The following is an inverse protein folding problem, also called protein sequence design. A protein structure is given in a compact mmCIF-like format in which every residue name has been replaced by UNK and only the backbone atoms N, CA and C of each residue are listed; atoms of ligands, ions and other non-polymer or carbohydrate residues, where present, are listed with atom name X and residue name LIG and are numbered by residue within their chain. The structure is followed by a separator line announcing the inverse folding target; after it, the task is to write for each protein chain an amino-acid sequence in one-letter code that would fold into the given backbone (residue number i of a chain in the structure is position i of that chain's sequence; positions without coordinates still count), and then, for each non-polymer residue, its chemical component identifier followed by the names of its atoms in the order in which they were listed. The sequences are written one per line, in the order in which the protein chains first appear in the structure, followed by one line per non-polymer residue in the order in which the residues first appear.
data_IF_471109890572
#
_entry.id   IF_471109890572
#
_cell.length_a   1.000
_cell.length_b   1.000
_cell.length_c   1.000
_cell.angle_alpha   90.00
_cell.angle_beta   90.00
_cell.angle_gamma   90.00
#
_symmetry.space_group_name_H-M   'P 1'
#
loop_
_entity.id
_entity.type
_entity.pdbx_description
1 polymer ?
#
# COMPACT_ATOMS: atom_id res chain seq x y z
N UNK A 1 -26.85 -54.71 45.08
CA UNK A 1 -27.00 -53.46 45.22
C UNK A 1 -25.69 -52.24 45.44
N UNK A 2 -25.56 -51.19 44.70
CA UNK A 2 -24.39 -50.41 45.11
C UNK A 2 -24.53 -49.53 45.78
N UNK A 3 -23.32 -48.77 47.05
CA UNK A 3 -22.90 -47.82 47.55
C UNK A 3 -21.94 -47.15 46.48
N UNK A 4 -22.35 -45.90 46.47
CA UNK A 4 -21.42 -45.09 45.57
C UNK A 4 -20.07 -44.23 46.35
N UNK A 5 -19.15 -44.48 45.45
CA UNK A 5 -17.94 -42.86 44.89
C UNK A 5 -17.45 -42.31 46.57
N UNK A 6 -16.08 -43.15 46.13
CA UNK A 6 -15.16 -41.84 46.59
C UNK A 6 -14.18 -42.00 45.51
N UNK A 7 -14.47 -40.39 45.43
CA UNK A 7 -13.81 -39.91 44.18
C UNK A 7 -12.30 -38.97 45.14
N UNK A 8 -10.77 -39.70 44.84
CA UNK A 8 -9.85 -38.88 45.25
C UNK A 8 -9.44 -38.65 43.95
N UNK A 9 -9.41 -36.86 44.09
CA UNK A 9 -9.03 -36.16 43.34
C UNK A 9 -7.22 -35.69 43.36
N UNK A 10 -6.37 -36.43 42.44
CA UNK A 10 -5.45 -35.89 43.01
C UNK A 10 -4.53 -35.63 41.54
N UNK A 11 -5.26 -34.52 40.89
CA UNK A 11 -4.66 -33.96 40.04
C UNK A 11 -3.97 -32.88 40.43
N UNK A 12 -2.77 -32.62 40.81
CA UNK A 12 -1.34 -31.48 40.94
C UNK A 12 -1.51 -31.03 39.78
N UNK A 13 -2.28 -29.56 39.99
CA UNK A 13 -2.59 -27.90 39.20
C UNK A 13 -1.15 -27.41 38.96
N UNK A 14 -0.66 -28.29 37.43
CA UNK A 14 0.10 -27.85 36.56
C UNK A 14 0.26 -26.12 35.99
N UNK A 15 0.68 -25.55 37.17
CA UNK A 15 0.97 -24.21 37.12
C UNK A 15 1.21 -23.55 35.33
N UNK A 16 -0.04 -23.60 34.78
CA UNK A 16 0.07 -23.04 33.23
C UNK A 16 0.86 -21.43 33.33
N UNK A 17 2.05 -21.28 32.46
CA UNK A 17 2.45 -20.79 32.28
C UNK A 17 2.04 -19.83 31.53
N UNK A 18 2.16 -18.20 31.74
CA UNK A 18 1.22 -17.45 30.88
C UNK A 18 1.55 -17.28 29.35
N UNK A 19 0.08 -17.89 28.62
CA UNK A 19 0.46 -18.21 26.86
C UNK A 19 0.29 -16.65 26.63
N UNK A 20 1.19 -15.40 27.30
CA UNK A 20 1.40 -14.24 26.67
C UNK A 20 2.60 -13.98 25.95
N UNK A 21 3.30 -14.58 26.28
CA UNK A 21 5.05 -14.54 25.61
C UNK A 21 4.87 -14.90 24.43
N UNK A 22 4.32 -15.93 24.01
CA UNK A 22 4.56 -16.25 22.35
C UNK A 22 4.14 -15.88 21.08
N UNK A 23 3.12 -14.60 21.60
CA UNK A 23 2.73 -13.60 20.42
C UNK A 23 3.31 -12.56 20.06
N UNK A 24 4.45 -12.58 20.99
CA UNK A 24 5.47 -11.59 20.14
C UNK A 24 6.31 -11.50 19.14
N UNK A 25 6.64 -12.79 18.44
CA UNK A 25 7.19 -12.84 17.29
C UNK A 25 6.48 -12.63 16.28
N UNK A 26 5.32 -12.61 15.94
CA UNK A 26 5.31 -12.56 14.56
C UNK A 26 4.37 -11.26 13.97
N UNK A 27 4.80 -10.16 14.93
CA UNK A 27 4.96 -8.97 13.82
C UNK A 27 6.19 -8.32 13.15
N UNK A 28 7.84 -9.30 13.51
CA UNK A 28 8.48 -8.95 13.13
C UNK A 28 8.55 -9.59 11.62
N UNK A 29 7.80 -10.63 11.27
CA UNK A 29 7.79 -11.35 9.96
C UNK A 29 7.40 -10.82 8.55
N UNK A 30 6.85 -9.66 8.61
CA UNK A 30 6.31 -8.78 7.45
C UNK A 30 7.25 -8.09 6.79
N UNK A 31 8.08 -7.93 7.69
CA UNK A 31 9.30 -7.04 7.15
C UNK A 31 10.05 -7.67 6.26
N UNK A 32 10.19 -9.04 6.07
CA UNK A 32 11.13 -10.05 5.50
C UNK A 32 10.88 -10.43 4.33
N UNK A 33 9.49 -9.76 3.18
CA UNK A 33 8.99 -10.30 1.83
C UNK A 33 9.32 -9.28 0.93
N UNK A 34 10.00 -8.87 1.37
CA UNK A 34 10.21 -7.64 0.15
C UNK A 34 11.56 -7.96 -0.63
N UNK A 35 11.80 -8.65 -1.45
CA UNK A 35 12.69 -9.08 -2.60
C UNK A 35 11.72 -8.50 -3.66
N UNK A 36 12.46 -7.38 -3.54
CA UNK A 36 12.84 -6.32 -4.85
C UNK A 36 13.51 -6.94 -5.72
N UNK A 37 12.66 -7.54 -6.95
CA UNK A 37 13.50 -7.95 -8.02
C UNK A 37 14.73 -6.62 -8.51
N UNK A 38 15.87 -6.80 -8.08
CA UNK A 38 17.23 -6.67 -8.67
C UNK A 38 16.88 -5.64 -10.88
N UNK A 39 15.78 -5.94 -11.15
CA UNK A 39 15.32 -5.75 -12.76
C UNK A 39 14.21 -4.89 -12.63
N UNK A 40 14.04 -3.99 -12.60
CA UNK A 40 13.01 -2.87 -13.11
C UNK A 40 12.88 -2.70 -14.66
N UNK A 41 11.62 -3.70 -15.04
CA UNK A 41 11.50 -3.75 -16.28
C UNK A 41 10.52 -2.29 -16.64
N UNK A 42 10.39 -1.27 -16.29
CA UNK A 42 9.72 -0.07 -16.28
C UNK A 42 10.82 0.89 -16.91
N UNK A 43 11.75 0.73 -16.09
CA UNK A 43 13.66 1.64 -16.05
C UNK A 43 13.93 1.45 -17.16
N UNK A 44 13.79 0.05 -17.74
CA UNK A 44 14.54 -1.04 -18.91
C UNK A 44 13.86 -0.38 -19.78
N UNK A 45 12.45 -0.64 -20.11
CA UNK A 45 11.70 0.16 -21.42
C UNK A 45 12.21 0.91 -21.59
N UNK A 46 11.90 2.18 -20.59
CA UNK A 46 12.42 3.48 -20.86
C UNK A 46 13.48 3.85 -21.06
N UNK A 47 14.78 3.04 -20.62
CA UNK A 47 16.10 3.11 -21.43
C UNK A 47 15.92 2.59 -22.89
N UNK A 48 15.49 2.16 -23.16
CA UNK A 48 15.82 1.50 -24.77
C UNK A 48 14.69 2.50 -25.59
N UNK A 49 13.65 2.90 -25.08
CA UNK A 49 12.56 4.07 -25.75
C UNK A 49 13.78 5.79 -25.75
N UNK A 50 14.36 5.88 -24.71
CA UNK A 50 14.98 7.14 -24.52
C UNK A 50 16.43 7.27 -25.53
N UNK A 51 16.68 6.07 -25.58
CA UNK A 51 18.32 5.72 -26.48
C UNK A 51 17.55 6.65 -27.87
N UNK A 52 18.09 7.79 -28.44
CA UNK A 52 17.91 8.64 -29.68
C UNK A 52 18.33 7.98 -30.84
N UNK A 53 17.54 7.94 -31.59
CA UNK A 53 18.27 7.75 -32.82
C UNK A 53 17.76 9.28 -33.66
N UNK A 54 18.83 9.73 -33.99
CA UNK A 54 18.54 10.92 -34.81
C UNK A 54 18.08 10.50 -35.95
N UNK A 55 16.74 11.55 -36.09
CA UNK A 55 16.41 11.90 -37.41
C UNK A 55 16.42 12.99 -37.51
N UNK A 56 17.51 12.71 -38.99
CA UNK A 56 18.22 13.70 -39.61
C UNK A 56 16.96 14.29 -40.66
N UNK A 57 16.31 15.57 -41.03
CA UNK A 57 15.67 16.00 -41.86
C UNK A 57 15.74 16.09 -43.06
N UNK A 58 15.42 15.09 -44.38
CA UNK A 58 15.92 15.12 -45.40
C UNK A 58 15.15 16.37 -46.13
N UNK A 59 16.04 17.21 -46.69
CA UNK A 59 15.74 18.59 -47.36
C UNK A 59 15.83 18.50 -49.04
N UNK A 60 14.56 18.98 -49.60
CA UNK A 60 14.09 18.59 -50.85
C UNK A 60 14.70 20.10 -51.16
N UNK A 61 15.88 20.45 -51.79
CA UNK A 61 16.11 21.22 -52.34
C UNK A 61 15.36 21.51 -53.95
N UNK A 62 14.24 22.00 -55.06
CA UNK A 62 14.02 21.71 -55.96
C UNK A 62 15.06 23.41 -56.39
N UNK A 63 15.97 23.11 -57.56
CA UNK A 63 16.51 24.02 -58.17
C UNK A 63 15.96 23.69 -59.39
N UNK A 64 15.83 25.71 -59.82
CA UNK A 64 15.22 26.36 -60.75
C UNK A 64 16.16 25.89 -62.37
N UNK A 65 15.57 26.00 -63.44
CA UNK A 65 15.58 27.17 -64.74
C UNK A 65 15.72 26.52 -65.96
N UNK A 66 15.22 27.11 -66.63
CA UNK A 66 15.21 27.85 -67.72
C UNK A 66 15.36 27.27 -69.17
N UNK A 67 14.40 27.69 -70.45
CA UNK A 67 14.32 27.33 -71.79
C UNK A 67 15.56 27.36 -72.78
N UNK A 68 15.65 26.62 -73.74
CA UNK A 68 16.28 27.16 -74.78
C UNK A 68 15.89 26.38 -76.23
N UNK A 69 15.91 27.49 -77.79
CA UNK A 69 15.51 26.83 -78.58
C UNK A 69 15.61 25.47 -79.57
N UNK A 70 15.15 25.75 -80.49
CA UNK A 70 14.80 24.71 -81.65
C UNK A 70 15.82 24.27 -82.78
N UNK A 71 15.85 22.84 -83.19
CA UNK A 71 16.22 23.19 -84.56
C UNK A 71 15.74 21.59 -85.14
N UNK A 72 15.43 21.34 -86.45
CA UNK A 72 14.88 20.03 -86.31
C UNK A 72 14.23 19.19 -86.76
N UNK A 73 12.98 18.93 -87.53
CA UNK A 73 11.53 18.57 -87.61
C UNK A 73 11.59 17.45 -86.76
N UNK A 74 12.53 16.59 -87.38
CA UNK A 74 12.44 14.89 -85.98
C UNK A 74 13.18 14.97 -85.27
N UNK A 75 14.53 15.36 -84.72
CA UNK A 75 14.98 15.30 -84.04
C UNK A 75 14.59 16.24 -82.67
N UNK A 76 13.93 17.43 -83.17
CA UNK A 76 13.55 18.34 -81.83
C UNK A 76 12.30 17.79 -81.26
N UNK A 77 11.59 17.66 -82.56
CA UNK A 77 10.06 16.61 -82.21
C UNK A 77 10.19 15.63 -80.97
N UNK A 78 11.32 14.37 -81.25
CA UNK A 78 11.84 13.45 -80.41
C UNK A 78 12.22 14.10 -79.29
N UNK A 79 13.25 15.23 -79.20
CA UNK A 79 13.73 15.59 -77.74
C UNK A 79 12.73 16.65 -76.99
N UNK A 80 11.43 17.07 -77.40
CA UNK A 80 10.47 17.54 -77.02
C UNK A 80 9.62 16.64 -76.40
N UNK A 81 9.54 15.31 -77.05
CA UNK A 81 8.59 13.99 -76.32
C UNK A 81 9.42 14.03 -75.09
N UNK A 82 10.94 13.79 -75.51
CA UNK A 82 11.73 13.31 -73.89
C UNK A 82 11.40 14.05 -73.22
N UNK A 83 10.76 15.91 -72.97
CA UNK A 83 11.19 16.46 -72.26
C UNK A 83 9.91 16.41 -71.48
N UNK A 84 8.77 16.39 -72.24
CA UNK A 84 7.52 16.05 -71.89
C UNK A 84 7.05 14.47 -70.71
N UNK A 85 7.91 13.70 -71.21
CA UNK A 85 8.45 12.24 -70.60
C UNK A 85 9.20 12.46 -69.46
N UNK A 86 10.37 13.78 -69.49
CA UNK A 86 11.24 13.77 -68.15
C UNK A 86 9.96 14.67 -66.95
N UNK A 87 8.47 14.69 -67.28
CA UNK A 87 7.92 16.06 -66.06
C UNK A 87 7.01 14.88 -65.59
N UNK A 88 7.10 13.39 -66.29
CA UNK A 88 6.41 12.19 -64.99
C UNK A 88 6.99 11.97 -63.88
N UNK A 89 6.67 12.14 -63.17
CA UNK A 89 7.10 12.06 -61.85
C UNK A 89 7.46 10.49 -61.29
N UNK A 90 8.46 10.08 -60.23
CA UNK A 90 9.03 8.81 -60.30
C UNK A 90 8.54 7.95 -60.45
N UNK A 91 7.22 8.16 -58.97
CA UNK A 91 5.56 7.31 -59.01
C UNK A 91 5.45 6.51 -60.19
N UNK A 92 5.03 7.05 -61.38
CA UNK A 92 4.25 7.19 -62.26
C UNK A 92 5.16 6.15 -63.36
N UNK A 93 6.30 6.55 -63.33
CA UNK A 93 7.78 6.11 -64.09
C UNK A 93 8.41 4.95 -63.91
N UNK A 94 7.95 4.58 -62.08
CA UNK A 94 8.26 2.63 -61.87
C UNK A 94 6.98 2.27 -61.48
N UNK A 95 6.07 2.56 -62.16
CA UNK A 95 4.62 1.56 -61.74
C UNK A 95 4.07 1.68 -63.00
N UNK A 96 4.22 2.03 -63.90
CA UNK A 96 3.57 2.66 -65.38
C UNK A 96 4.48 2.08 -66.59
N UNK A 97 4.21 0.65 -66.96
CA UNK A 97 4.77 0.28 -68.16
C UNK A 97 4.84 1.04 -69.62
N UNK A 98 3.75 1.06 -69.31
CA UNK A 98 3.17 2.44 -70.73
C UNK A 98 4.47 3.64 -71.14
N UNK A 99 4.48 4.04 -69.54
CA UNK A 99 5.68 5.31 -69.80
C UNK A 99 7.24 4.99 -69.69
N UNK A 100 7.13 3.39 -69.44
CA UNK A 100 9.15 3.16 -69.49
C UNK A 100 8.84 2.68 -71.11
N UNK A 101 8.12 2.08 -71.60
CA UNK A 101 8.15 1.53 -73.13
C UNK A 101 8.16 2.94 -73.51
N UNK A 102 7.28 4.24 -73.86
CA UNK A 102 7.83 5.44 -74.57
C UNK A 102 8.90 6.15 -74.33
N UNK A 103 9.50 5.80 -72.95
CA UNK A 103 11.25 6.29 -72.73
C UNK A 103 12.12 5.48 -73.58
N UNK A 104 11.65 4.48 -73.37
CA UNK A 104 12.71 3.17 -74.48
C UNK A 104 12.62 3.75 -75.87
N UNK A 105 11.07 3.86 -76.10
CA UNK A 105 11.04 4.04 -77.69
C UNK A 105 11.92 5.50 -78.00
N UNK A 106 11.78 6.34 -77.26
CA UNK A 106 12.12 8.10 -77.49
C UNK A 106 13.36 7.89 -77.48
N UNK A 107 14.74 6.98 -76.43
CA UNK A 107 15.82 6.76 -76.57
C UNK A 107 16.16 6.36 -77.34
N UNK A 108 15.69 4.98 -77.97
CA UNK A 108 16.24 4.16 -79.36
C UNK A 108 15.90 5.28 -80.43
N UNK A 109 14.64 5.97 -80.94
CA UNK A 109 14.73 6.81 -81.84
C UNK A 109 15.93 7.99 -81.66
N UNK A 110 16.20 8.52 -80.72
CA UNK A 110 17.70 9.56 -80.24
C UNK A 110 19.03 8.72 -80.83
N UNK A 111 19.21 7.37 -80.48
CA UNK A 111 19.97 6.67 -80.39
C UNK A 111 20.51 5.95 -82.37
N UNK A 112 19.43 6.21 -82.75
CA UNK A 112 19.42 5.88 -84.38
C UNK A 112 19.27 7.59 -85.31
N UNK A 113 19.09 8.54 -84.38
CA UNK A 113 19.52 9.76 -84.94
C UNK A 113 21.09 10.32 -84.68
N UNK A 114 21.97 9.68 -84.13
CA UNK A 114 22.64 9.84 -83.23
C UNK A 114 23.99 11.00 -83.42
N UNK A 115 23.60 10.62 -85.40
CA UNK A 115 24.79 12.21 -86.07
C UNK A 115 24.42 13.40 -85.97
N UNK A 116 22.77 13.58 -85.23
CA UNK A 116 22.28 14.72 -85.53
C UNK A 116 21.51 14.84 -84.31
N UNK A 117 21.89 14.13 -83.19
CA UNK A 117 22.00 14.48 -81.96
C UNK A 117 22.97 15.28 -81.64
N UNK A 118 22.45 17.01 -80.98
CA UNK A 118 24.31 17.32 -80.44
C UNK A 118 25.01 16.52 -79.39
N UNK A 119 26.64 16.28 -79.37
CA UNK A 119 27.43 15.40 -78.78
C UNK A 119 27.14 15.96 -77.52
N UNK A 120 26.80 17.24 -76.61
CA UNK A 120 26.50 17.31 -75.20
C UNK A 120 24.93 16.36 -74.91
N UNK A 121 24.27 15.97 -75.78
CA UNK A 121 23.35 15.00 -75.10
C UNK A 121 23.30 13.89 -75.33
N UNK A 122 24.55 12.90 -75.71
CA UNK A 122 24.69 11.84 -75.91
C UNK A 122 25.17 10.85 -74.32
N UNK A 123 25.60 11.95 -73.54
CA UNK A 123 25.75 11.43 -71.96
C UNK A 123 24.93 11.19 -71.44
N UNK A 124 23.79 12.44 -71.49
CA UNK A 124 22.14 12.40 -70.96
C UNK A 124 21.37 11.51 -71.10
N UNK A 125 21.70 11.03 -72.54
CA UNK A 125 20.70 9.84 -73.19
C UNK A 125 21.18 8.69 -72.37
N UNK A 126 22.71 8.54 -72.49
CA UNK A 126 23.36 7.21 -71.69
C UNK A 126 22.97 7.06 -70.22
N UNK A 127 22.57 8.33 -69.73
CA UNK A 127 22.49 8.18 -68.03
C UNK A 127 21.15 7.58 -68.05
N UNK A 128 20.06 8.66 -68.32
CA UNK A 128 18.74 8.16 -68.63
C UNK A 128 18.44 6.49 -69.20
N UNK A 129 18.51 5.90 -69.71
CA UNK A 129 19.01 4.45 -70.21
C UNK A 129 19.19 4.01 -69.51
N UNK A 130 20.67 4.00 -68.63
CA UNK A 130 20.68 3.33 -67.08
C UNK A 130 19.82 3.20 -65.86
N UNK A 131 19.52 4.66 -65.86
CA UNK A 131 18.59 5.01 -65.07
C UNK A 131 17.08 4.31 -64.93
N UNK A 132 16.26 4.68 -66.11
CA UNK A 132 15.46 3.51 -66.76
C UNK A 132 15.35 2.66 -66.17
N UNK A 133 16.79 1.89 -66.68
CA UNK A 133 16.43 0.09 -66.57
C UNK A 133 16.15 -0.27 -64.81
N UNK A 134 16.68 0.45 -64.18
CA UNK A 134 16.83 0.28 -62.75
C UNK A 134 16.57 1.09 -61.98
N UNK A 135 15.39 1.89 -62.15
CA UNK A 135 14.18 2.77 -61.69
C UNK A 135 13.21 1.74 -60.56
N UNK A 136 12.84 1.19 -61.38
CA UNK A 136 11.59 -0.02 -60.84
C UNK A 136 12.71 -0.86 -59.56
N UNK A 137 13.28 -1.23 -59.44
CA UNK A 137 14.12 -1.76 -58.48
C UNK A 137 14.32 -0.93 -57.05
N UNK A 138 14.92 -0.09 -57.78
CA UNK A 138 15.33 1.30 -56.94
C UNK A 138 14.37 1.81 -55.60
N UNK A 139 13.16 2.26 -56.82
CA UNK A 139 11.71 2.82 -56.02
C UNK A 139 11.15 1.99 -55.22
N UNK A 140 10.74 1.16 -55.74
CA UNK A 140 9.96 -0.12 -55.30
C UNK A 140 10.80 -0.36 -53.83
N UNK A 141 11.99 -0.79 -53.69
CA UNK A 141 12.69 -1.02 -52.87
C UNK A 141 12.95 0.05 -51.73
N UNK A 142 12.86 1.31 -52.04
CA UNK A 142 13.49 2.66 -51.36
C UNK A 142 11.75 2.83 -50.43
N UNK A 143 10.70 2.56 -51.29
CA UNK A 143 9.17 2.64 -50.75
C UNK A 143 8.59 2.11 -49.84
N UNK A 144 8.87 0.23 -50.01
CA UNK A 144 9.23 -0.46 -49.12
C UNK A 144 10.01 -0.12 -47.85
N UNK A 145 11.27 0.09 -48.09
CA UNK A 145 11.88 0.26 -46.82
C UNK A 145 11.35 1.87 -46.02
N UNK A 146 10.31 2.95 -46.59
CA UNK A 146 10.30 3.74 -46.14
C UNK A 146 9.35 3.51 -45.00
N UNK A 147 7.88 2.48 -46.39
CA UNK A 147 6.90 2.03 -45.26
C UNK A 147 7.14 1.31 -44.09
N UNK A 148 7.86 0.22 -44.03
CA UNK A 148 8.44 -0.46 -42.81
C UNK A 148 9.05 0.15 -41.68
N UNK A 149 9.80 1.14 -42.21
CA UNK A 149 10.34 2.34 -41.20
C UNK A 149 9.08 3.05 -40.18
N UNK A 150 8.00 3.78 -41.36
CA UNK A 150 7.03 4.61 -40.82
C UNK A 150 6.86 3.39 -39.74
N UNK A 151 5.84 2.17 -39.97
CA UNK A 151 5.14 1.23 -39.68
C UNK A 151 5.86 0.79 -38.15
N UNK A 152 7.48 0.69 -38.03
CA UNK A 152 8.32 0.83 -37.12
C UNK A 152 8.03 1.84 -36.00
N UNK A 153 8.13 2.93 -36.36
CA UNK A 153 7.64 4.18 -36.04
C UNK A 153 6.72 4.43 -35.09
N UNK A 154 5.59 3.74 -35.78
CA UNK A 154 4.32 4.40 -35.14
C UNK A 154 4.53 2.89 -34.00
N UNK A 155 4.80 1.54 -34.25
CA UNK A 155 4.88 0.93 -33.15
C UNK A 155 5.69 1.67 -32.40
N UNK A 156 6.84 1.98 -32.18
CA UNK A 156 7.61 2.66 -31.05
C UNK A 156 6.60 3.58 -30.14
N UNK A 157 5.57 4.54 -31.46
CA UNK A 157 5.13 5.65 -30.56
C UNK A 157 4.05 5.21 -29.64
N UNK A 158 3.42 3.69 -30.06
CA UNK A 158 2.48 3.31 -29.23
C UNK A 158 2.86 2.68 -27.83
N UNK A 159 4.34 1.76 -27.85
CA UNK A 159 4.95 1.46 -27.27
C UNK A 159 5.28 2.34 -25.86
N UNK A 160 5.54 3.84 -26.38
CA UNK A 160 6.01 5.15 -25.55
C UNK A 160 4.76 5.84 -24.70
N UNK A 161 3.52 5.30 -25.50
CA UNK A 161 2.55 5.93 -24.91
C UNK A 161 1.72 4.74 -23.53
N UNK A 162 1.98 3.65 -23.95
CA UNK A 162 1.70 2.67 -23.01
C UNK A 162 2.65 2.87 -21.67
N UNK A 163 3.93 2.90 -22.34
CA UNK A 163 4.63 3.08 -20.83
C UNK A 163 4.59 4.05 -20.49
N UNK A 164 4.68 5.05 -20.12
CA UNK A 164 3.51 6.25 -19.75
C UNK A 164 2.73 6.05 -18.76
N UNK A 165 1.32 5.39 -19.34
CA UNK A 165 0.27 4.91 -18.59
C UNK A 165 0.61 3.78 -17.72
N UNK A 166 1.72 2.96 -17.84
CA UNK A 166 2.06 2.09 -16.57
C UNK A 166 2.80 2.84 -15.56
N UNK A 167 3.52 3.49 -16.13
CA UNK A 167 4.23 4.48 -15.06
C UNK A 167 3.59 5.45 -14.03
N UNK A 168 2.72 6.05 -14.53
CA UNK A 168 1.42 6.57 -13.96
C UNK A 168 0.52 5.85 -13.17
N UNK A 169 -0.10 4.36 -13.17
CA UNK A 169 -0.24 3.42 -12.19
C UNK A 169 0.66 3.04 -11.75
N UNK A 170 1.44 2.77 -12.04
CA UNK A 170 2.83 2.48 -10.89
C UNK A 170 2.89 3.56 -9.78
N UNK A 171 2.99 4.60 -9.90
CA UNK A 171 2.87 5.65 -8.97
C UNK A 171 1.54 5.95 -8.03
N UNK A 172 0.99 5.03 -8.78
CA UNK A 172 -1.02 5.27 -7.72
C UNK A 172 -0.69 4.19 -7.46
N UNK A 173 0.14 3.08 -7.81
CA UNK A 173 0.14 2.05 -6.42
C UNK A 173 0.79 2.34 -5.47
N UNK A 174 1.86 2.57 -5.88
CA UNK A 174 3.47 2.73 -4.45
C UNK A 174 2.58 3.82 -3.61
N UNK A 175 1.94 4.92 -4.13
CA UNK A 175 1.36 6.07 -3.06
C UNK A 175 0.29 5.17 -2.41
N UNK A 176 -0.70 4.47 -3.14
CA UNK A 176 -1.30 3.37 -1.84
C UNK A 176 -0.75 2.66 -1.18
N UNK A 177 0.28 2.00 -1.57
CA UNK A 177 0.71 0.96 -0.53
C UNK A 177 2.01 1.84 0.50
N UNK A 178 2.54 2.81 0.54
CA UNK A 178 2.65 4.19 1.27
C UNK A 178 2.07 4.51 2.40
N UNK A 179 0.94 4.90 1.89
CA UNK A 179 -0.44 5.02 2.36
C UNK A 179 -1.18 3.69 3.78
N UNK A 180 -0.96 2.70 3.09
CA UNK A 180 -1.40 1.41 3.87
C UNK A 180 -0.37 1.45 4.59
N UNK A 181 0.70 1.67 4.04
CA UNK A 181 2.15 1.23 5.59
C UNK A 181 1.92 1.64 6.52
N UNK A 182 1.91 3.48 6.25
CA UNK A 182 1.18 4.75 7.39
C UNK A 182 0.40 3.93 8.64
N UNK A 183 -0.67 3.49 7.58
CA UNK A 183 -2.21 3.20 8.28
C UNK A 183 -1.61 1.51 8.85
N UNK A 184 -1.11 1.10 8.59
CA UNK A 184 -0.68 -0.21 9.63
C UNK A 184 -0.07 0.10 10.62
N UNK A 185 1.42 1.17 10.52
CA UNK A 185 2.44 1.47 11.91
C UNK A 185 1.20 1.88 12.84
N UNK A 186 0.66 2.74 12.29
CA UNK A 186 -0.76 3.31 13.43
C UNK A 186 -1.41 2.50 14.20
N UNK A 187 -1.91 1.57 13.43
CA UNK A 187 -3.02 0.43 14.52
C UNK A 187 -1.67 -0.69 15.13
N UNK A 188 -0.71 -1.02 14.33
CA UNK A 188 0.13 -2.03 15.56
C UNK A 188 0.86 -0.84 16.97
N UNK A 189 0.85 0.40 16.46
CA UNK A 189 0.87 1.30 17.35
C UNK A 189 -0.54 1.29 18.48
N UNK A 190 -1.26 1.49 18.43
CA UNK A 190 -2.41 1.58 18.70
C UNK A 190 -2.87 0.26 19.55
N UNK A 191 -2.54 -0.86 19.13
CA UNK A 191 -2.52 -2.27 19.40
C UNK A 191 -1.46 -2.27 20.75
N UNK A 192 -0.07 -1.63 20.99
CA UNK A 192 0.62 -1.73 22.06
C UNK A 192 0.04 -1.14 23.11
N UNK A 193 -0.42 -0.19 22.63
CA UNK A 193 -1.18 0.75 24.34
C UNK A 193 -2.39 0.29 24.26
N UNK A 194 -3.29 -0.38 23.64
CA UNK A 194 -4.39 -1.10 24.13
C UNK A 194 -4.25 -2.74 25.21
N UNK A 195 -2.84 -3.46 24.92
CA UNK A 195 -2.14 -4.14 25.09
C UNK A 195 -1.63 -3.95 26.71
N UNK A 196 -0.91 -3.04 26.67
CA UNK A 196 -0.60 -2.06 28.41
C UNK A 196 -1.43 -1.22 28.90
N UNK A 197 -2.72 -1.06 28.74
CA UNK A 197 -3.67 -0.97 29.27
C UNK A 197 -4.53 -2.25 29.88
N UNK A 198 -4.82 -2.91 29.12
CA UNK A 198 -5.69 -4.69 29.59
C UNK A 198 -4.19 -4.97 30.46
N UNK A 199 -2.88 -4.93 30.34
CA UNK A 199 -2.13 -5.64 31.60
C UNK A 199 -2.30 -5.04 32.78
N UNK A 200 -2.01 -3.50 32.90
CA UNK A 200 -2.75 -2.93 33.97
C UNK A 200 -4.13 -2.88 34.69
N UNK A 201 -4.90 -3.20 33.73
CA UNK A 201 -6.14 -3.48 34.31
C UNK A 201 -6.19 -5.01 35.32
N UNK A 202 -5.51 -5.59 34.18
CA UNK A 202 -5.57 -7.22 34.82
C UNK A 202 -4.67 -6.92 36.15
N UNK A 203 -3.66 -6.47 36.53
CA UNK A 203 -2.75 -6.28 37.91
C UNK A 203 -3.65 -5.50 39.07
N UNK A 204 -4.60 -4.33 38.56
CA UNK A 204 -5.33 -3.63 39.26
C UNK A 204 -6.62 -4.62 39.81
N UNK A 205 -7.43 -5.41 38.92
CA UNK A 205 -8.51 -6.46 38.84
C UNK A 205 -8.21 -7.88 40.20
N UNK A 206 -6.58 -8.24 40.07
CA UNK A 206 -5.65 -8.81 41.03
C UNK A 206 -5.50 -8.17 42.57
N UNK A 207 -5.26 -7.02 42.39
CA UNK A 207 -5.16 -6.24 43.42
C UNK A 207 -6.47 -6.16 44.75
N UNK A 208 -7.42 -5.58 43.81
CA UNK A 208 -8.47 -5.58 44.63
C UNK A 208 -9.31 -6.84 44.90
N UNK A 209 -9.33 -8.12 44.03
CA UNK A 209 -9.49 -8.85 44.24
C UNK A 209 -9.20 -9.65 46.10
N UNK A 210 -7.62 -10.02 46.47
CA UNK A 210 -6.93 -9.77 47.34
C UNK A 210 -7.77 -8.85 48.42
N UNK A 211 -8.04 -7.51 48.19
CA UNK A 211 -8.25 -6.65 49.50
C UNK A 211 -9.58 -6.90 49.52
N UNK A 212 -10.28 -7.01 48.67
CA UNK A 212 -11.44 -7.98 49.06
C UNK A 212 -11.72 -8.62 50.03
N UNK A 213 -11.23 -10.30 49.23
CA UNK A 213 -10.99 -11.26 50.35
C UNK A 213 -10.05 -10.99 51.75
N UNK A 214 -9.58 -10.36 51.54
CA UNK A 214 -9.17 -9.55 53.06
C UNK A 214 -10.52 -9.37 53.90
N UNK A 215 -10.62 -8.41 53.50
CA UNK A 215 -12.26 -7.43 54.28
C UNK A 215 -13.21 -8.91 54.39
N UNK A 216 -13.37 -9.56 53.67
CA UNK A 216 -14.04 -10.61 54.46
C UNK A 216 -13.79 -11.45 54.90
N UNK A 217 -12.89 -11.71 55.39
CA UNK A 217 -12.11 -12.70 56.54
C UNK A 217 -12.05 -11.62 57.72
N UNK A 218 -11.45 -10.66 57.51
CA UNK A 218 -11.65 -9.82 59.02
C UNK A 218 -13.28 -9.54 59.42
N UNK A 219 -13.88 -9.19 58.32
CA UNK A 219 -15.53 -9.36 58.62
C UNK A 219 -16.29 -10.46 59.37
N UNK A 220 -15.54 -11.29 58.52
CA UNK A 220 -16.10 -12.87 59.75
C UNK A 220 -15.32 -13.03 60.30
N UNK A 221 -14.29 -12.62 61.28
CA UNK A 221 -13.64 -12.69 61.99
C UNK A 221 -14.17 -12.23 63.01
N UNK A 222 -14.71 -10.32 63.10
CA UNK A 222 -15.49 -9.71 63.72
C UNK A 222 -16.93 -10.17 64.15
N UNK A 223 -17.52 -10.87 63.05
CA UNK A 223 -18.95 -11.40 63.24
C UNK A 223 -18.84 -12.40 64.23
N UNK A 224 -17.49 -13.48 64.39
CA UNK A 224 -17.38 -14.23 65.08
C UNK A 224 -17.17 -13.63 66.54
N UNK A 225 -16.32 -12.95 66.63
CA UNK A 225 -16.57 -12.61 67.87
C UNK A 225 -17.53 -11.63 68.34
N UNK A 226 -18.26 -10.95 67.97
CA UNK A 226 -19.69 -10.62 68.41
C UNK A 226 -20.56 -11.64 68.75
N UNK A 227 -20.56 -12.33 67.70
CA UNK A 227 -20.95 -14.00 68.05
C UNK A 227 -20.64 -14.41 69.72
N UNK A 228 -19.74 -14.08 70.18
CA UNK A 228 -19.16 -14.51 71.30
C UNK A 228 -19.85 -13.69 72.17
N UNK A 229 -19.73 -12.59 71.97
CA UNK A 229 -19.78 -11.57 73.01
C UNK A 229 -21.55 -11.70 73.45
N UNK A 230 -22.48 -12.10 72.65
CA UNK A 230 -23.81 -11.50 72.41
C UNK A 230 -24.49 -12.65 73.65
N UNK A 231 -24.04 -13.89 74.09
CA UNK A 231 -24.41 -14.37 75.26
C UNK A 231 -23.72 -14.23 76.63
N UNK A 232 -22.79 -13.67 76.68
CA UNK A 232 -21.56 -13.27 77.96
C UNK A 232 -22.88 -11.66 78.50
N UNK A 233 -23.65 -10.47 77.08
CA UNK A 233 -24.02 -9.35 77.25
C UNK A 233 -25.45 -10.25 77.77
N UNK A 234 -26.14 -10.48 77.14
CA UNK A 234 -27.41 -11.53 77.69
C UNK A 234 -27.56 -11.78 78.91
N UNK A 235 -26.67 -12.49 79.76
CA UNK A 235 -25.79 -13.18 80.85
C UNK A 235 -25.46 -12.15 82.10
N UNK A 236 -25.10 -10.82 81.36
CA UNK A 236 -25.16 -10.10 82.25
C UNK A 236 -26.36 -9.02 83.01
N UNK A 237 -27.03 -8.55 81.46
CA UNK A 237 -28.39 -7.64 81.39
C UNK A 237 -29.52 -8.71 82.19
N UNK A 238 -29.36 -9.80 81.82
CA UNK A 238 -30.11 -10.79 82.79
C UNK A 238 -30.03 -10.45 84.20
N UNK A 239 -29.14 -10.59 84.83
CA UNK A 239 -28.08 -10.93 86.60
C UNK A 239 -28.49 -9.19 86.98
N UNK A 240 -28.07 -8.62 86.12
CA UNK A 240 -28.66 -7.15 86.51
C UNK A 240 -29.98 -6.96 86.49
N UNK A 241 -30.81 -7.14 86.19
CA UNK A 241 -32.23 -6.95 86.01
C UNK A 241 -32.87 -7.92 87.38
N UNK A 242 -32.38 -9.05 87.30
CA UNK A 242 -32.51 -9.82 88.74
C UNK A 242 -32.00 -9.29 89.87
N UNK A 243 -31.07 -8.90 89.73
CA UNK A 243 -30.57 -8.08 91.31
C UNK A 243 -30.55 -6.90 91.46
N UNK A 244 -31.78 -5.96 90.13
CA UNK A 244 -31.75 -4.27 90.80
C UNK A 244 -32.91 -4.47 91.71
N UNK A 245 -33.94 -4.89 92.17
CA UNK A 245 -34.68 -4.49 93.10
C UNK A 245 -34.24 -5.01 94.47
N UNK A 246 -33.24 -6.32 94.72
CA UNK A 246 -32.58 -6.31 95.95
C UNK A 246 -31.58 -5.01 96.13
N UNK A 247 -30.71 -4.91 95.10
CA UNK A 247 -29.58 -3.68 95.55
C UNK A 247 -30.52 -2.44 95.81
N UNK A 248 -31.82 -2.26 95.22
CA UNK A 248 -32.92 -1.04 95.75
C UNK A 248 -33.39 -1.05 97.32
N UNK A 249 -33.92 -2.54 97.37
CA UNK A 249 -34.04 -2.62 98.95
C UNK A 249 -32.73 -2.64 99.99
N UNK A 250 -31.42 -3.23 99.16
CA UNK A 250 -30.66 -2.89 100.40
C UNK A 250 -30.25 -1.26 100.61
N UNK A 251 -30.08 -0.68 99.57
CA UNK A 251 -29.96 0.80 99.93
C UNK A 251 -30.31 1.46 100.29
N UNK A 252 -31.91 1.28 100.23
CA UNK A 252 -33.07 1.65 101.27
C UNK A 252 -33.11 1.38 102.68
N UNK A 253 -32.19 0.18 103.02
CA UNK A 253 -32.07 -0.33 104.45
C UNK A 253 -30.92 -0.10 104.97
N UNK A 254 -29.54 0.24 104.26
CA UNK A 254 -28.60 0.79 104.58
C UNK A 254 -28.61 2.08 104.67
N UNK A 255 -29.28 2.82 104.39
CA UNK A 255 -29.80 4.38 104.93
C UNK A 255 -30.91 4.63 106.45
N UNK A 256 -31.30 3.43 106.28
CA UNK A 256 -32.32 3.43 107.66
C UNK A 256 -31.64 3.11 108.44
N UNK A 257 -30.53 2.50 108.45
CA UNK A 257 -29.65 1.93 109.55
C UNK A 257 -28.73 3.44 109.91
N UNK A 258 -28.26 3.43 108.91
CA UNK A 258 -27.33 4.73 109.14
C UNK A 258 -28.08 6.27 109.60
N UNK A 259 -29.66 6.32 109.62
CA UNK A 259 -29.91 7.02 110.00
C UNK A 259 -30.87 6.49 111.78
N UNK A 260 -30.90 5.36 112.08
CA UNK A 260 -31.06 4.53 113.25
C UNK A 260 -30.25 4.84 114.12
N UNK A 261 -28.71 4.87 113.52
CA UNK A 261 -27.46 4.86 114.07
C UNK A 261 -27.11 6.29 114.49
N UNK A 262 -27.27 7.28 113.91
CA UNK A 262 -27.41 8.95 114.00
C UNK A 262 -28.10 9.32 115.14
N UNK A 263 -29.77 8.80 114.83
CA UNK A 263 -30.50 9.02 115.89
C UNK A 263 -30.23 8.27 117.68
N UNK A 264 -29.71 7.37 117.81
CA UNK A 264 -29.19 6.61 118.64
C UNK A 264 -27.82 7.41 119.38
N UNK A 265 -27.12 7.68 118.44
CA UNK A 265 -25.75 8.96 119.21
C UNK A 265 -26.33 10.07 119.37
N UNK A 266 -27.29 11.07 118.78
CA UNK A 266 -27.59 12.02 119.30
C UNK A 266 -28.84 11.51 120.92
N UNK A 267 -29.62 10.60 120.86
CA UNK A 267 -30.06 10.26 122.01
C UNK A 267 -29.21 9.96 123.38
N UNK A 268 -28.08 9.60 122.69
CA UNK A 268 -27.17 9.12 124.32
C UNK A 268 -26.76 10.40 124.72
N UNK A 269 -26.00 11.42 123.67
CA UNK A 269 -25.68 12.74 124.13
C UNK A 269 -26.63 13.38 124.64
N UNK A 270 -27.66 13.13 124.64
CA UNK A 270 -28.70 13.83 125.13
C UNK A 270 -29.34 13.45 126.88
N UNK A 271 -28.91 12.11 127.24
CA UNK A 271 -28.77 11.70 128.21
C UNK A 271 -27.67 11.90 129.58
N UNK A 272 -26.61 12.14 128.50
CA UNK A 272 -25.53 12.32 129.36
C UNK A 272 -25.14 14.01 129.91
N UNK A 273 -25.88 14.57 129.99
CA UNK A 273 -26.28 15.99 131.35
C UNK A 273 -26.66 16.07 132.07
#
# INVERSE_FOLDING_TARGET
MPKEKDSGDNQGDKFSVPVMSERFHTIEEIDNLHHEPDWDPIAELESILSDSYDMSPMSTHLATVSEVEVQGPNVAAILRKLETLLETSLEILSSDDQVKQQFYQVLEQLSQFKDQVPVKFHAVIYKLKNFIENVDIRYVTAQKTIQDYDQLLQSRSLLSKQLESAKSQQDKINSKVSEGKTQFEKICSEIVELEHKLCTLVLTREKLKKALDSCDAENNKLKTQVAKWVPECKTIITALRESETSYKVALTNKKRVEDDWADLKKTFVANNI
#
